data_IF_192833191220
#
_entry.id   IF_192833191220
#
_cell.length_a   1.000
_cell.length_b   1.000
_cell.length_c   1.000
_cell.angle_alpha   90.00
_cell.angle_beta   90.00
_cell.angle_gamma   90.00
#
_symmetry.space_group_name_H-M   'P 1'
#
loop_
_entity.id
_entity.type
_entity.pdbx_description
1 polymer ?
#
# COMPACT_ATOMS: atom_id res chain seq x y z
N UNK A 1 1.17 5.37 2.80
CA UNK A 1 1.69 4.42 2.12
C UNK A 1 2.82 3.75 2.41
N UNK A 2 3.56 2.52 2.02
CA UNK A 2 4.73 2.14 2.22
C UNK A 2 5.74 2.79 1.00
N UNK A 3 4.81 3.29 -0.36
CA UNK A 3 5.62 4.00 -1.09
C UNK A 3 6.07 5.48 -0.62
N UNK A 4 5.53 6.17 0.32
CA UNK A 4 5.06 7.72 0.69
C UNK A 4 6.54 7.44 1.20
N UNK A 5 6.59 6.54 2.45
CA UNK A 5 7.92 6.55 3.10
C UNK A 5 9.04 6.07 2.83
N UNK A 6 8.93 5.77 1.80
CA UNK A 6 10.75 5.13 1.00
C UNK A 6 10.61 6.34 0.09
N UNK A 7 9.28 7.73 -0.13
CA UNK A 7 10.13 8.71 -0.35
C UNK A 7 10.61 9.82 0.09
N UNK A 8 9.81 9.93 1.13
CA UNK A 8 10.13 10.67 2.36
C UNK A 8 12.21 10.52 2.87
N UNK A 9 11.91 9.10 3.28
CA UNK A 9 13.72 8.45 3.51
C UNK A 9 14.55 8.63 2.65
N UNK A 10 14.22 8.42 1.55
CA UNK A 10 15.30 8.84 0.34
C UNK A 10 15.04 10.49 -0.30
N UNK A 11 14.45 10.94 0.03
CA UNK A 11 14.83 12.70 0.31
C UNK A 11 15.56 13.32 1.11
N UNK A 12 15.22 13.05 2.31
CA UNK A 12 15.68 12.57 3.41
C UNK A 12 17.51 12.73 3.83
N UNK A 13 17.35 11.20 3.35
CA UNK A 13 18.79 10.45 3.14
C UNK A 13 20.12 11.24 2.14
N UNK A 14 19.34 11.79 0.53
CA UNK A 14 19.74 12.73 -0.02
C UNK A 14 20.08 13.85 0.20
N UNK A 15 19.15 14.80 1.14
CA UNK A 15 19.69 16.01 1.74
C UNK A 15 20.59 16.59 2.34
N UNK A 16 21.19 15.14 2.60
CA UNK A 16 21.80 15.21 4.20
C UNK A 16 23.28 14.56 3.72
N UNK A 17 24.40 15.22 3.56
CA UNK A 17 25.40 14.40 2.87
C UNK A 17 26.18 13.13 3.74
N UNK A 18 25.95 12.02 3.46
CA UNK A 18 26.31 11.09 4.27
C UNK A 18 25.48 9.91 5.46
N UNK A 19 24.61 10.60 5.33
CA UNK A 19 23.25 9.83 5.80
C UNK A 19 22.56 8.54 5.20
N UNK A 20 22.82 7.96 5.25
CA UNK A 20 22.87 6.46 4.99
C UNK A 20 20.81 5.82 5.22
N UNK A 21 20.23 5.73 4.34
CA UNK A 21 18.55 5.54 4.58
C UNK A 21 18.37 4.34 5.77
N UNK A 22 19.31 3.57 6.18
CA UNK A 22 19.56 2.72 7.45
C UNK A 22 19.11 3.31 8.76
N UNK A 23 19.95 4.35 8.77
CA UNK A 23 20.06 5.60 10.13
C UNK A 23 18.72 6.46 10.02
N UNK A 24 17.92 6.21 9.28
CA UNK A 24 16.34 7.21 9.52
C UNK A 24 15.48 6.59 10.12
N UNK A 25 14.50 7.24 11.11
CA UNK A 25 13.64 6.62 11.34
C UNK A 25 12.09 7.78 11.56
N UNK A 26 11.31 6.97 10.67
CA UNK A 26 10.18 7.66 10.30
C UNK A 26 9.02 7.06 11.93
N UNK A 27 8.52 7.73 12.37
CA UNK A 27 7.22 7.39 13.38
C UNK A 27 5.83 7.93 13.19
N UNK A 28 4.96 7.57 13.16
CA UNK A 28 3.49 7.81 13.42
C UNK A 28 3.36 8.73 14.85
N UNK A 29 1.93 9.27 14.69
CA UNK A 29 1.40 10.29 15.80
C UNK A 29 1.02 9.15 16.87
N UNK A 30 0.91 8.25 16.69
CA UNK A 30 0.80 6.92 17.62
C UNK A 30 1.76 6.56 18.01
N UNK A 31 2.95 6.92 17.70
CA UNK A 31 4.61 6.50 18.10
C UNK A 31 4.79 4.85 17.80
N UNK A 32 4.31 4.37 16.64
CA UNK A 32 4.39 3.29 15.36
C UNK A 32 5.54 3.60 14.64
N UNK A 33 6.93 2.98 14.73
CA UNK A 33 7.84 3.26 13.88
C UNK A 33 6.98 2.71 12.38
N UNK A 34 7.26 3.22 11.18
CA UNK A 34 6.69 3.20 10.23
C UNK A 34 7.70 3.13 8.84
N UNK A 35 8.96 3.14 9.09
CA UNK A 35 10.00 2.74 8.53
C UNK A 35 10.99 1.90 8.59
N UNK A 36 10.22 0.24 9.45
CA UNK A 36 11.05 -0.77 10.04
C UNK A 36 11.29 -1.40 8.84
N UNK A 37 12.53 -0.85 8.60
CA UNK A 37 13.52 -1.79 6.89
C UNK A 37 14.37 -3.09 8.02
N UNK A 38 13.52 -4.11 7.92
CA UNK A 38 13.77 -5.36 8.50
C UNK A 38 14.72 -5.80 7.40
N UNK A 39 16.14 -5.63 7.48
CA UNK A 39 17.39 -6.25 7.06
C UNK A 39 17.53 -7.49 8.05
N UNK A 40 16.33 -7.59 8.87
CA UNK A 40 16.13 -8.71 9.76
C UNK A 40 15.83 -10.04 9.21
N UNK A 41 16.04 -11.24 9.44
CA UNK A 41 15.39 -12.10 8.52
C UNK A 41 13.32 -11.92 8.19
N UNK A 42 12.84 -11.52 9.21
CA UNK A 42 11.48 -11.33 8.95
C UNK A 42 11.03 -10.42 8.25
N UNK A 43 12.09 -9.27 7.64
CA UNK A 43 11.64 -8.19 6.62
C UNK A 43 12.14 -8.94 5.26
N UNK A 44 12.96 -9.82 5.20
CA UNK A 44 13.26 -10.19 3.77
C UNK A 44 11.92 -11.80 3.31
N UNK A 45 11.43 -12.14 4.39
CA UNK A 45 9.93 -13.15 4.12
C UNK A 45 8.92 -12.34 3.70
N UNK A 46 8.84 -11.07 4.72
CA UNK A 46 7.76 -9.98 4.72
C UNK A 46 7.55 -9.84 2.87
N UNK A 47 9.18 -9.51 1.92
CA UNK A 47 8.91 -9.02 0.58
C UNK A 47 8.91 -10.16 -0.25
N UNK A 48 9.17 -11.00 0.11
CA UNK A 48 9.41 -12.58 -0.80
C UNK A 48 7.67 -13.10 -1.06
N UNK A 49 7.35 -12.66 0.16
CA UNK A 49 5.42 -13.47 0.26
C UNK A 49 4.94 -12.20 -0.56
N UNK A 50 5.41 -10.72 -0.66
CA UNK A 50 4.52 -9.70 -1.29
C UNK A 50 4.69 -10.31 -2.76
N UNK A 51 6.13 -10.26 -3.29
CA UNK A 51 6.60 -10.93 -4.58
C UNK A 51 5.80 -11.86 -4.73
N UNK A 52 5.67 -13.16 -4.20
CA UNK A 52 4.81 -14.43 -4.32
C UNK A 52 3.37 -13.95 -4.78
N UNK A 53 2.87 -12.97 -4.29
CA UNK A 53 1.33 -12.63 -4.10
C UNK A 53 1.20 -11.86 -5.55
N UNK A 54 2.18 -10.78 -5.87
CA UNK A 54 1.93 -10.22 -7.03
C UNK A 54 2.12 -11.04 -8.21
N UNK A 55 2.89 -12.03 -8.41
CA UNK A 55 2.99 -12.60 -9.80
C UNK A 55 1.97 -13.45 -9.22
N UNK A 56 1.45 -14.10 -8.10
CA UNK A 56 0.16 -14.80 -8.06
C UNK A 56 -1.15 -14.19 -8.90
N UNK A 57 -1.36 -12.90 -8.62
CA UNK A 57 -2.42 -12.08 -9.25
C UNK A 57 -2.19 -12.04 -10.17
N UNK A 58 -0.44 -11.84 -10.91
CA UNK A 58 -0.28 -11.04 -12.11
C UNK A 58 -0.76 -12.24 -13.26
N UNK A 59 -0.73 -13.93 -12.33
CA UNK A 59 -0.80 -14.94 -13.32
C UNK A 59 -2.41 -14.92 -13.63
N UNK A 60 -3.12 -15.01 -12.24
CA UNK A 60 -4.52 -14.89 -12.33
C UNK A 60 -5.30 -13.69 -13.11
N UNK A 61 -4.47 -12.41 -13.02
CA UNK A 61 -5.09 -11.75 -14.27
C UNK A 61 -4.91 -12.08 -15.55
N UNK A 62 -3.92 -12.72 -15.95
CA UNK A 62 -3.51 -13.04 -17.52
C UNK A 62 -4.65 -14.04 -17.31
N UNK A 63 -4.92 -15.08 -16.84
CA UNK A 63 -5.68 -16.37 -17.05
C UNK A 63 -7.00 -15.87 -17.59
N UNK A 64 -7.80 -14.94 -16.35
CA UNK A 64 -8.77 -14.64 -16.60
C UNK A 64 -8.94 -13.46 -18.06
N UNK A 65 -7.77 -12.52 -18.42
CA UNK A 65 -7.62 -11.92 -19.37
C UNK A 65 -7.68 -12.28 -20.72
N UNK A 66 -7.12 -13.89 -20.64
CA UNK A 66 -7.24 -14.56 -21.83
C UNK A 66 -8.30 -15.80 -22.19
N UNK A 67 -9.18 -15.72 -21.44
CA UNK A 67 -10.81 -16.26 -21.10
C UNK A 67 -11.65 -15.85 -21.35
N UNK A 68 -12.12 -14.51 -20.41
CA UNK A 68 -12.95 -13.71 -20.85
C UNK A 68 -13.19 -13.11 -21.95
N UNK A 69 -12.43 -12.86 -23.11
CA UNK A 69 -13.26 -12.74 -24.43
C UNK A 69 -14.10 -13.74 -24.84
N UNK A 70 -13.77 -15.16 -24.51
CA UNK A 70 -14.15 -16.41 -24.95
C UNK A 70 -15.81 -16.66 -24.18
N UNK A 71 -15.30 -16.93 -23.13
CA UNK A 71 -16.70 -17.04 -22.43
C UNK A 71 -17.56 -15.89 -21.54
N UNK A 72 -16.86 -14.39 -21.65
CA UNK A 72 -17.52 -13.47 -21.23
C UNK A 72 -17.07 -12.91 -20.00
N UNK A 73 -17.04 -11.36 -19.40
CA UNK A 73 -16.73 -11.26 -17.86
C UNK A 73 -17.24 -11.43 -16.88
N UNK A 74 -16.48 -11.76 -16.22
CA UNK A 74 -16.57 -12.17 -15.03
C UNK A 74 -17.49 -14.10 -15.11
N UNK A 75 -17.45 -14.92 -16.22
CA UNK A 75 -17.77 -16.35 -16.58
C UNK A 75 -16.34 -17.26 -16.02
N UNK A 76 -15.16 -16.27 -15.70
CA UNK A 76 -14.02 -17.18 -15.10
C UNK A 76 -13.19 -16.84 -14.06
N UNK A 77 -13.20 -17.55 -13.31
CA UNK A 77 -12.44 -17.97 -11.95
C UNK A 77 -11.10 -18.69 -11.71
N UNK A 78 -10.05 -17.65 -11.89
CA UNK A 78 -8.87 -18.69 -11.63
C UNK A 78 -8.13 -18.27 -10.34
N UNK A 79 -7.86 -19.60 -9.85
CA UNK A 79 -6.93 -19.69 -8.52
C UNK A 79 -5.33 -20.15 -9.24
N UNK A 80 -4.54 -19.49 -8.95
CA UNK A 80 -3.12 -19.88 -9.44
C UNK A 80 -2.53 -20.13 -7.77
N UNK A 81 -1.69 -21.21 -7.76
CA UNK A 81 -0.79 -21.09 -6.62
C UNK A 81 0.67 -21.31 -7.42
N UNK A 82 1.94 -20.20 -7.11
CA UNK A 82 3.12 -20.15 -6.86
C UNK A 82 4.01 -20.20 -6.09
N UNK A 83 4.88 -21.34 -6.29
CA UNK A 83 6.12 -21.05 -4.95
C UNK A 83 7.50 -21.01 -5.97
N UNK A 84 7.89 -19.48 -5.09
CA UNK A 84 9.31 -18.90 -5.93
C UNK A 84 10.21 -19.40 -4.80
N UNK A 85 11.53 -19.53 -5.33
CA UNK A 85 12.86 -20.01 -5.11
C UNK A 85 13.64 -18.92 -4.64
N UNK A 86 13.61 -18.56 -3.70
CA UNK A 86 14.11 -17.51 -3.04
C UNK A 86 15.80 -17.67 -2.17
N UNK A 87 16.51 -18.85 -2.69
CA UNK A 87 17.35 -19.78 -2.40
C UNK A 87 18.76 -18.97 -3.11
N UNK A 88 19.26 -18.01 -2.55
CA UNK A 88 21.19 -17.63 -2.87
C UNK A 88 21.99 -18.67 -2.85
N UNK A 89 22.41 -18.87 -3.69
CA UNK A 89 23.01 -19.52 -4.31
C UNK A 89 24.29 -19.18 -4.84
N UNK A 90 25.88 -19.07 -4.58
CA UNK A 90 27.37 -18.80 -4.88
C UNK A 90 27.77 -19.85 -5.30
N UNK A 91 28.43 -20.28 -6.52
CA UNK A 91 28.99 -21.22 -6.85
C UNK A 91 30.42 -20.86 -7.29
N UNK A 92 31.50 -21.16 -7.21
CA UNK A 92 32.66 -21.26 -7.80
C UNK A 92 33.45 -21.99 -7.89
N UNK A 93 33.36 -22.16 -9.27
CA UNK A 93 34.05 -23.64 -10.27
C UNK A 93 35.30 -22.74 -10.41
N UNK A 94 36.43 -23.72 -9.98
CA UNK A 94 38.53 -23.84 -10.48
C UNK A 94 37.96 -24.20 -11.11
N UNK A 95 38.81 -24.17 -12.26
CA UNK A 95 39.30 -25.18 -13.36
C UNK A 95 40.63 -25.23 -13.29
N UNK A 96 41.57 -26.37 -13.66
CA UNK A 96 42.64 -26.01 -13.76
C UNK A 96 42.80 -26.88 -15.67
N UNK A 97 43.46 -25.98 -16.62
CA UNK A 97 43.39 -26.92 -18.09
C UNK A 97 45.12 -26.72 -18.54
N UNK A 98 46.11 -27.66 -18.43
CA UNK A 98 47.20 -27.86 -19.26
C UNK A 98 47.36 -26.72 -20.94
N UNK A 99 47.95 -26.18 -20.79
CA UNK A 99 48.43 -25.41 -21.89
C UNK A 99 48.78 -26.14 -23.47
N UNK A 100 49.93 -27.44 -22.41
CA UNK A 100 50.87 -27.80 -23.58
C UNK A 100 50.99 -29.10 -22.73
N UNK A 101 50.80 -30.40 -23.90
CA UNK A 101 51.51 -31.84 -23.36
C UNK A 101 51.03 -32.27 -22.25
N UNK A 102 49.65 -31.71 -21.28
CA UNK A 102 49.09 -32.70 -20.29
C UNK A 102 49.93 -32.22 -19.04
N UNK A 103 50.62 -31.19 -19.33
CA UNK A 103 51.74 -30.73 -18.14
C UNK A 103 51.39 -29.25 -18.01
N UNK A 104 51.21 -28.43 -18.52
CA UNK A 104 51.11 -27.35 -18.64
C UNK A 104 52.32 -26.09 -19.18
N UNK A 105 52.76 -24.72 -18.45
CA UNK A 105 53.98 -24.24 -19.13
C UNK A 105 54.87 -24.16 -17.91
N UNK A 106 55.68 -25.07 -18.41
CA UNK A 106 57.09 -25.14 -17.76
C UNK A 106 57.74 -23.69 -17.17
N UNK A 107 57.72 -22.78 -16.06
CA UNK A 107 57.83 -21.58 -15.37
C UNK A 107 59.05 -21.47 -14.74
N UNK A 108 59.51 -22.38 -13.92
CA UNK A 108 61.11 -22.42 -13.18
C UNK A 108 61.75 -23.85 -13.79
N UNK A 109 62.83 -24.03 -14.20
CA UNK A 109 63.95 -25.07 -13.98
C UNK A 109 64.65 -25.17 -13.22
N UNK A 110 64.93 -25.44 -12.27
CA UNK A 110 66.29 -25.60 -11.96
C UNK A 110 66.80 -27.12 -11.37
N UNK A 111 68.16 -27.18 -12.63
CA UNK A 111 68.65 -28.17 -12.74
C UNK A 111 70.45 -28.21 -11.95
N UNK A 112 70.59 -29.10 -11.45
CA UNK A 112 71.47 -29.65 -10.18
C UNK A 112 72.50 -30.47 -11.00
N UNK A 113 73.87 -30.12 -12.26
CA UNK A 113 74.69 -30.93 -12.23
C UNK A 113 75.70 -30.88 -11.13
N UNK A 114 76.50 -32.29 -10.75
CA UNK A 114 77.45 -32.93 -10.07
C UNK A 114 77.95 -33.57 -10.67
N UNK A 115 79.29 -33.29 -11.62
CA UNK A 115 80.25 -34.11 -12.04
C UNK A 115 81.49 -34.19 -11.15
N UNK A 116 81.71 -34.91 -10.92
CA UNK A 116 83.31 -35.38 -10.39
C UNK A 116 84.48 -35.95 -11.62
N UNK A 117 85.19 -35.55 -12.09
CA UNK A 117 86.47 -35.77 -12.26
C UNK A 117 87.49 -36.25 -11.70
N UNK A 118 87.86 -37.19 -10.93
CA UNK A 118 89.08 -37.37 -10.41
C UNK A 118 89.93 -37.79 -11.55
N UNK A 119 91.40 -37.30 -10.96
CA UNK A 119 92.67 -37.84 -11.37
C UNK A 119 93.51 -38.29 -10.86
N UNK A 120 94.19 -39.74 -10.67
CA UNK A 120 94.21 -40.22 -9.12
C UNK A 120 96.43 -39.38 -9.46
N UNK A 121 96.10 -38.87 -8.18
CA UNK A 121 97.96 -38.08 -7.83
C UNK A 121 98.02 -39.61 -6.97
N UNK A 122 99.04 -40.17 -7.23
CA UNK A 122 99.34 -41.03 -6.79
C UNK A 122 99.93 -41.31 -5.41
N UNK A 123 99.76 -41.37 -4.17
CA UNK A 123 99.97 -41.07 -2.53
C UNK A 123 100.45 -42.52 -2.23
N UNK A 124 101.90 -42.74 -2.21
CA UNK A 124 102.40 -43.64 -1.90
C UNK A 124 102.33 -44.10 0.01
N UNK A 125 101.81 -44.98 0.27
CA UNK A 125 102.01 -44.76 1.70
C UNK A 125 102.92 -46.13 1.94
N UNK A 126 104.32 -45.83 2.70
CA UNK A 126 105.34 -46.41 3.14
C UNK A 126 104.90 -46.75 4.75
N UNK A 127 104.17 -47.69 4.96
CA UNK A 127 104.45 -48.24 6.72
C UNK A 127 105.99 -48.53 6.60
N UNK A 128 106.35 -47.72 7.70
CA UNK A 128 107.75 -48.29 8.17
C UNK A 128 107.49 -49.11 9.61
N UNK A 129 108.15 -50.29 8.67
CA UNK A 129 108.82 -51.44 10.01
C UNK A 129 107.97 -52.56 9.98
N UNK A 130 108.53 -53.57 8.98
CA UNK A 130 108.33 -54.59 9.49
C UNK A 130 109.05 -55.57 7.98
N UNK A 131 110.50 -56.34 8.29
CA UNK A 131 111.24 -57.17 7.56
C UNK A 131 110.25 -57.93 6.80
N UNK A 132 110.67 -58.39 5.52
CA UNK A 132 110.41 -59.58 4.61
C UNK A 132 108.89 -60.13 4.81
N UNK A 133 108.37 -60.18 3.16
CA UNK A 133 107.76 -60.81 2.50
C UNK A 133 106.27 -60.48 2.50
N UNK A 134 106.11 -59.36 1.99
CA UNK A 134 104.59 -58.48 1.86
C UNK A 134 104.39 -58.91 0.70
N UNK A 135 103.35 -59.43 0.40
CA UNK A 135 102.98 -60.27 -0.91
C UNK A 135 102.33 -59.21 -1.39
N UNK A 136 102.80 -58.84 -2.82
CA UNK A 136 102.41 -57.69 -3.69
C UNK A 136 101.38 -58.52 -4.55
N UNK A 137 100.10 -57.55 -4.04
CA UNK A 137 98.80 -57.49 -4.54
C UNK A 137 98.70 -56.60 -5.76
N UNK A 138 98.65 -56.91 -6.71
CA UNK A 138 98.67 -55.73 -7.99
C UNK A 138 97.28 -54.97 -7.73
N UNK A 139 97.85 -53.58 -7.75
CA UNK A 139 97.18 -52.42 -7.85
C UNK A 139 97.16 -52.21 -9.26
N UNK A 140 95.61 -53.03 -9.90
CA UNK A 140 95.54 -52.22 -11.21
C UNK A 140 94.48 -51.01 -10.63
N UNK A 141 95.76 -49.98 -11.87
CA UNK A 141 95.22 -48.52 -11.69
C UNK A 141 94.59 -48.42 -12.75
N UNK A 142 93.19 -48.28 -12.13
CA UNK A 142 92.06 -47.93 -13.57
C UNK A 142 91.82 -46.78 -13.06
N UNK A 143 92.38 -45.99 -14.10
CA UNK A 143 92.53 -44.45 -13.51
C UNK A 143 91.09 -44.03 -14.28
N UNK A 144 89.86 -43.63 -13.30
CA UNK A 144 89.08 -42.86 -13.41
C UNK A 144 88.08 -42.70 -13.22
N UNK A 145 87.51 -42.37 -12.31
CA UNK A 145 86.05 -42.83 -11.42
C UNK A 145 85.13 -41.30 -11.52
N UNK A 146 84.59 -40.92 -13.26
CA UNK A 146 83.62 -39.97 -13.32
C UNK A 146 82.44 -40.23 -12.15
N UNK A 147 82.27 -39.86 -11.53
CA UNK A 147 80.33 -39.41 -10.48
C UNK A 147 79.83 -38.46 -11.50
N UNK A 148 78.80 -38.65 -12.00
CA UNK A 148 77.64 -37.74 -12.59
C UNK A 148 76.60 -37.72 -11.86
N UNK A 149 75.71 -37.20 -11.61
CA UNK A 149 74.37 -36.78 -11.03
C UNK A 149 73.60 -35.67 -11.49
N UNK A 150 72.56 -35.57 -12.14
CA UNK A 150 72.40 -35.01 -12.38
C UNK A 150 70.52 -34.50 -11.85
N UNK A 151 69.88 -33.85 -11.07
CA UNK A 151 68.37 -33.31 -10.44
C UNK A 151 68.33 -32.37 -11.25
N UNK A 152 66.65 -32.64 -11.78
CA UNK A 152 65.96 -31.00 -12.09
C UNK A 152 64.64 -31.75 -11.40
N UNK A 153 64.32 -30.42 -11.31
CA UNK A 153 63.32 -29.87 -10.87
C UNK A 153 62.48 -28.79 -11.47
N UNK A 154 61.28 -28.65 -12.27
CA UNK A 154 60.62 -28.20 -13.34
C UNK A 154 59.26 -27.73 -12.93
N UNK A 155 58.71 -26.51 -12.41
CA UNK A 155 57.92 -26.07 -11.94
C UNK A 155 56.56 -26.10 -13.66
N UNK A 156 55.18 -26.21 -13.22
CA UNK A 156 54.61 -25.34 -14.10
C UNK A 156 53.46 -24.81 -13.95
N UNK A 157 53.30 -23.92 -14.25
CA UNK A 157 51.80 -23.28 -14.40
C UNK A 157 50.95 -23.98 -15.43
N UNK A 158 49.17 -23.40 -14.84
CA UNK A 158 48.48 -24.10 -15.61
C UNK A 158 47.42 -23.24 -15.63
N UNK A 159 46.81 -23.19 -16.89
CA UNK A 159 45.17 -22.23 -16.79
C UNK A 159 44.61 -22.04 -15.38
N UNK A 160 44.38 -21.22 -14.79
CA UNK A 160 43.04 -21.21 -14.04
C UNK A 160 41.76 -20.41 -14.63
N UNK A 161 40.80 -21.20 -14.56
CA UNK A 161 39.55 -21.08 -14.97
C UNK A 161 38.59 -20.46 -13.95
N UNK A 162 38.65 -19.30 -13.37
CA UNK A 162 37.75 -19.01 -12.47
C UNK A 162 35.99 -18.65 -13.00
N UNK A 163 34.81 -19.62 -12.58
CA UNK A 163 33.67 -18.96 -12.68
C UNK A 163 32.88 -18.93 -11.73
N UNK A 164 32.41 -17.33 -11.43
CA UNK A 164 31.54 -17.39 -10.90
C UNK A 164 29.88 -17.51 -11.01
N UNK A 165 29.08 -18.06 -10.50
CA UNK A 165 27.98 -18.28 -10.46
C UNK A 165 26.88 -17.69 -9.59
N UNK A 166 26.27 -17.16 -10.00
CA UNK A 166 25.60 -16.39 -9.09
C UNK A 166 24.26 -16.65 -9.03
N UNK A 167 23.05 -17.54 -8.56
CA UNK A 167 21.68 -17.80 -9.05
C UNK A 167 21.04 -16.75 -8.83
N UNK A 168 19.81 -16.84 -9.66
CA UNK A 168 18.76 -15.14 -9.49
C UNK A 168 18.23 -15.91 -8.34
N UNK A 169 17.23 -14.90 -7.38
CA UNK A 169 16.36 -15.22 -6.60
C UNK A 169 15.29 -15.05 -7.00
N UNK A 170 14.22 -15.66 -7.15
CA UNK A 170 12.56 -15.35 -7.52
C UNK A 170 12.24 -16.25 -8.59
N UNK A 171 13.37 -17.05 -9.00
CA UNK A 171 12.84 -18.52 -9.96
C UNK A 171 11.22 -19.21 -9.82
N UNK A 172 10.65 -19.23 -10.37
CA UNK A 172 9.43 -20.35 -10.02
C UNK A 172 9.60 -21.55 -10.20
N UNK A 173 9.25 -22.48 -8.76
CA UNK A 173 9.72 -23.44 -8.11
C UNK A 173 8.54 -24.53 -8.85
N UNK A 174 7.10 -24.30 -8.45
CA UNK A 174 6.02 -24.84 -9.06
C UNK A 174 5.12 -23.68 -9.28
N UNK A 175 4.39 -24.37 -10.52
CA UNK A 175 2.80 -23.01 -10.27
C UNK A 175 1.38 -24.28 -10.94
N UNK A 176 0.86 -24.13 -10.07
CA UNK A 176 -0.42 -24.90 -10.45
C UNK A 176 -1.35 -24.04 -10.61
N UNK A 177 -2.03 -24.20 -11.56
CA UNK A 177 -3.30 -23.46 -11.96
C UNK A 177 -4.62 -24.59 -11.49
N UNK A 178 -5.98 -23.66 -10.73
CA UNK A 178 -7.45 -24.16 -11.23
C UNK A 178 -8.21 -22.99 -12.00
N UNK A 179 -9.19 -23.14 -12.99
CA UNK A 179 -9.96 -22.65 -13.69
C UNK A 179 -11.06 -23.49 -13.48
N UNK A 180 -12.27 -22.97 -12.86
CA UNK A 180 -13.75 -22.65 -13.30
C UNK A 180 -14.55 -21.33 -14.28
N UNK A 181 -15.34 -22.21 -15.01
CA UNK A 181 -15.80 -21.52 -16.32
C UNK A 181 -17.43 -21.87 -16.12
N UNK A 182 -18.13 -20.63 -15.96
CA UNK A 182 -19.33 -20.29 -16.27
C UNK A 182 -19.81 -21.16 -17.61
N UNK A 183 -20.00 -22.35 -17.54
CA UNK A 183 -20.83 -22.83 -18.62
C UNK A 183 -21.49 -24.21 -18.37
N UNK A 184 -22.92 -24.46 -18.59
CA UNK A 184 -23.35 -25.67 -18.36
C UNK A 184 -23.37 -26.77 -18.54
N UNK A 185 -21.91 -26.36 -19.99
CA UNK A 185 -21.74 -28.11 -20.63
C UNK A 185 -20.37 -27.68 -21.42
N UNK A 186 -19.45 -28.17 -20.75
CA UNK A 186 -18.15 -27.91 -21.21
C UNK A 186 -17.91 -29.72 -21.90
N UNK A 187 -17.29 -29.70 -23.07
CA UNK A 187 -16.96 -31.24 -23.29
C UNK A 187 -15.40 -31.40 -23.11
N UNK A 188 -15.33 -32.52 -22.54
CA UNK A 188 -13.54 -33.26 -22.30
C UNK A 188 -13.12 -32.70 -23.10
N UNK A 189 -12.78 -32.38 -25.03
CA UNK A 189 -12.03 -32.01 -25.92
C UNK A 189 -11.76 -31.33 -25.24
N UNK A 190 -13.34 -29.97 -25.02
CA UNK A 190 -13.09 -28.40 -25.01
C UNK A 190 -11.94 -28.27 -23.85
N UNK A 191 -12.05 -28.84 -22.39
CA UNK A 191 -11.64 -28.79 -21.40
C UNK A 191 -9.97 -29.30 -21.38
N UNK A 192 -9.50 -30.06 -22.21
CA UNK A 192 -8.30 -30.44 -22.91
C UNK A 192 -7.94 -30.04 -23.43
N UNK A 193 -8.27 -28.93 -24.59
CA UNK A 193 -8.21 -28.01 -25.51
C UNK A 193 -7.42 -26.34 -24.47
N UNK A 194 -8.34 -26.26 -23.63
CA UNK A 194 -8.22 -25.23 -22.83
C UNK A 194 -6.98 -24.96 -21.63
N UNK A 195 -7.06 -26.39 -21.15
CA UNK A 195 -5.87 -26.84 -20.72
C UNK A 195 -4.41 -26.96 -21.25
N UNK A 196 -4.38 -27.04 -22.55
CA UNK A 196 -3.27 -26.92 -23.03
C UNK A 196 -2.78 -25.52 -23.40
N UNK A 197 -3.85 -25.07 -24.25
CA UNK A 197 -3.56 -23.00 -24.29
C UNK A 197 -3.21 -22.57 -23.39
N UNK A 198 -3.75 -22.56 -21.61
CA UNK A 198 -3.02 -22.32 -20.75
C UNK A 198 -1.71 -23.07 -19.95
N UNK A 199 -1.69 -24.56 -20.32
CA UNK A 199 -0.14 -24.76 -20.11
C UNK A 199 0.87 -24.04 -21.13
N UNK A 200 0.65 -23.82 -21.90
CA UNK A 200 1.39 -23.35 -23.20
C UNK A 200 1.63 -21.90 -22.86
N UNK A 201 0.52 -21.06 -22.66
CA UNK A 201 0.12 -19.64 -22.36
C UNK A 201 1.36 -19.40 -21.24
N UNK A 202 1.88 -20.03 -19.94
CA UNK A 202 1.97 -19.72 -18.76
C UNK A 202 3.04 -20.79 -18.56
N UNK A 203 3.77 -21.43 -19.39
CA UNK A 203 4.92 -22.32 -19.50
C UNK A 203 4.71 -23.43 -18.28
N UNK A 204 3.56 -24.31 -17.59
CA UNK A 204 3.11 -24.79 -17.01
C UNK A 204 2.83 -25.97 -17.53
N UNK A 205 3.08 -27.22 -16.79
CA UNK A 205 2.88 -28.72 -17.15
C UNK A 205 1.18 -28.90 -17.47
N UNK A 206 0.76 -29.84 -18.43
CA UNK A 206 -0.59 -30.13 -18.76
C UNK A 206 -1.37 -30.43 -17.05
N UNK A 207 -0.50 -31.61 -16.61
CA UNK A 207 -1.05 -31.95 -14.98
C UNK A 207 -1.16 -30.96 -13.88
N UNK A 208 -0.55 -30.11 -14.02
CA UNK A 208 -0.93 -28.80 -12.76
C UNK A 208 -1.82 -28.12 -13.69
N UNK A 209 -2.65 -28.45 -14.27
CA UNK A 209 -3.87 -27.20 -14.98
C UNK A 209 -4.96 -28.01 -14.77
N UNK A 210 -5.82 -27.65 -13.90
CA UNK A 210 -7.20 -27.98 -13.95
C UNK A 210 -8.29 -27.25 -14.20
N UNK A 211 -9.19 -27.66 -15.16
CA UNK A 211 -10.51 -26.74 -15.65
C UNK A 211 -11.80 -27.28 -15.29
N UNK A 212 -12.19 -26.74 -14.93
CA UNK A 212 -13.73 -27.24 -14.41
C UNK A 212 -14.84 -26.84 -14.96
N UNK A 213 -15.90 -26.70 -15.52
CA UNK A 213 -17.38 -26.23 -16.20
C UNK A 213 -18.26 -26.34 -14.83
N UNK A 214 -19.31 -25.24 -14.20
CA UNK A 214 -19.96 -24.95 -13.32
C UNK A 214 -20.50 -23.94 -13.20
N UNK A 215 -21.61 -23.88 -12.89
CA UNK A 215 -22.84 -22.55 -12.69
C UNK A 215 -22.50 -21.83 -11.95
N UNK A 216 -22.82 -20.17 -12.25
CA UNK A 216 -21.98 -19.59 -10.74
C UNK A 216 -23.40 -18.91 -10.36
N UNK A 217 -23.68 -19.07 -9.44
CA UNK A 217 -25.27 -18.65 -8.68
C UNK A 217 -24.95 -17.29 -8.49
N UNK A 218 -23.86 -16.63 -8.09
CA UNK A 218 -23.44 -15.55 -7.00
C UNK A 218 -23.99 -14.29 -8.44
N UNK A 219 -23.99 -14.15 -9.21
CA UNK A 219 -23.56 -13.19 -10.11
C UNK A 219 -24.89 -12.51 -10.32
N UNK A 220 -26.31 -12.98 -10.03
CA UNK A 220 -27.39 -12.36 -10.11
C UNK A 220 -27.71 -11.34 -9.28
N UNK A 221 -27.21 -11.62 -7.74
CA UNK A 221 -26.97 -11.06 -6.82
C UNK A 221 -26.21 -10.29 -6.99
N UNK A 222 -24.88 -9.97 -7.35
CA UNK A 222 -24.20 -9.34 -7.44
C UNK A 222 -24.67 -7.98 -8.48
N UNK A 223 -25.45 -8.23 -9.72
CA UNK A 223 -25.61 -7.05 -10.57
C UNK A 223 -27.43 -6.93 -9.84
N UNK A 224 -27.84 -7.63 -9.40
CA UNK A 224 -29.28 -7.10 -8.24
C UNK A 224 -28.91 -5.90 -7.32
N UNK A 225 -27.66 -6.22 -6.77
CA UNK A 225 -27.18 -4.64 -5.48
C UNK A 225 -27.02 -3.79 -6.69
N UNK A 226 -26.27 -4.08 -7.54
CA UNK A 226 -25.46 -2.84 -8.52
C UNK A 226 -26.43 -2.18 -8.96
N UNK A 227 -28.04 -2.65 -9.72
CA UNK A 227 -29.16 -2.13 -10.33
C UNK A 227 -29.86 -1.10 -9.07
N UNK A 228 -29.98 -1.39 -7.62
CA UNK A 228 -30.44 -1.34 -6.69
C UNK A 228 -29.39 0.22 -5.91
N UNK A 229 -28.24 -0.29 -5.73
CA UNK A 229 -27.43 0.86 -5.94
C UNK A 229 -27.26 2.13 -7.01
N UNK A 230 -28.06 1.96 -8.16
CA UNK A 230 -28.04 2.41 -9.53
C UNK A 230 -29.33 3.39 -9.48
N UNK A 231 -30.34 2.70 -8.49
CA UNK A 231 -31.87 3.24 -8.60
C UNK A 231 -31.84 4.18 -7.58
N UNK A 232 -31.29 3.61 -6.34
CA UNK A 232 -30.90 4.60 -5.48
C UNK A 232 -30.51 5.98 -5.35
N UNK A 233 -29.11 5.81 -6.23
CA UNK A 233 -28.57 6.98 -6.90
C UNK A 233 -29.28 7.77 -7.74
N UNK A 234 -30.34 7.60 -8.50
CA UNK A 234 -30.98 8.18 -9.04
C UNK A 234 -31.58 8.46 -8.73
N UNK A 235 -32.82 8.05 -7.41
CA UNK A 235 -34.02 8.48 -6.95
C UNK A 235 -33.46 9.78 -5.74
N UNK A 236 -31.94 9.75 -5.21
CA UNK A 236 -31.59 10.41 -4.54
C UNK A 236 -31.51 12.22 -5.40
N UNK A 237 -30.38 12.12 -6.59
CA UNK A 237 -30.99 12.99 -7.22
C UNK A 237 -32.06 13.36 -8.20
N UNK A 238 -33.18 12.88 -8.31
CA UNK A 238 -34.54 13.34 -8.40
C UNK A 238 -34.88 14.11 -7.06
N UNK A 239 -34.80 14.10 -6.31
CA UNK A 239 -35.53 14.35 -5.06
C UNK A 239 -34.44 15.80 -4.38
N UNK A 240 -33.20 15.60 -5.14
CA UNK A 240 -32.78 17.03 -4.79
C UNK A 240 -33.15 17.92 -5.94
N UNK A 241 -32.96 17.50 -6.80
CA UNK A 241 -34.16 18.63 -7.92
C UNK A 241 -35.35 18.91 -7.91
N UNK A 242 -36.40 17.79 -7.21
CA UNK A 242 -37.66 18.52 -6.39
C UNK A 242 -37.55 18.80 -5.26
N UNK A 243 -36.82 18.84 -4.46
CA UNK A 243 -36.47 20.01 -3.25
C UNK A 243 -36.17 21.65 -3.36
N UNK A 244 -35.00 21.37 -4.92
CA UNK A 244 -34.71 22.64 -5.29
C UNK A 244 -35.47 22.84 -6.03
N UNK A 245 -36.56 22.66 -6.78
CA UNK A 245 -37.93 23.66 -7.54
C UNK A 245 -38.81 23.86 -6.42
N UNK A 246 -38.77 23.08 -5.27
CA UNK A 246 -39.74 23.71 -4.47
C UNK A 246 -39.13 25.11 -3.28
N UNK A 247 -38.03 25.11 -3.38
CA UNK A 247 -37.39 25.93 -2.42
C UNK A 247 -37.76 27.41 -3.63
N UNK A 248 -37.07 27.20 -4.85
CA UNK A 248 -37.24 28.07 -5.68
C UNK A 248 -38.69 28.59 -6.25
N UNK A 249 -39.94 27.37 -5.85
CA UNK A 249 -41.39 27.64 -6.01
C UNK A 249 -41.76 28.47 -4.49
N UNK A 250 -41.08 28.57 -3.48
CA UNK A 250 -41.58 28.82 -2.15
C UNK A 250 -41.18 30.37 -2.39
N UNK A 251 -39.71 30.67 -2.72
CA UNK A 251 -38.90 31.94 -2.68
C UNK A 251 -40.02 33.09 -3.86
N UNK A 252 -40.29 32.50 -5.32
CA UNK A 252 -41.28 32.96 -6.32
C UNK A 252 -42.98 33.21 -5.66
N UNK A 253 -43.51 32.18 -4.51
CA UNK A 253 -44.24 32.76 -3.98
C UNK A 253 -44.43 33.82 -2.90
N UNK A 254 -42.97 33.66 -2.11
CA UNK A 254 -42.81 34.81 -0.67
C UNK A 254 -42.88 35.84 -1.40
N UNK A 255 -42.34 36.10 -2.82
CA UNK A 255 -41.98 37.39 -3.30
C UNK A 255 -43.25 37.79 -3.97
N UNK A 256 -44.34 37.29 -4.33
CA UNK A 256 -45.73 37.41 -4.96
C UNK A 256 -46.72 37.84 -3.54
N UNK A 257 -46.18 37.48 -2.67
CA UNK A 257 -47.13 37.73 -1.51
C UNK A 257 -46.72 38.87 -0.75
N UNK A 258 -45.23 39.41 -0.82
CA UNK A 258 -45.10 40.64 -0.83
C UNK A 258 -44.97 42.02 -1.69
N UNK A 259 -45.20 41.86 -2.84
CA UNK A 259 -45.65 42.26 -4.27
C UNK A 259 -47.41 42.72 -3.76
N UNK A 260 -47.77 42.19 -3.35
CA UNK A 260 -49.43 41.96 -3.57
C UNK A 260 -49.40 43.00 -2.01
N UNK A 261 -48.96 42.92 -1.21
CA UNK A 261 -48.78 43.55 0.16
C UNK A 261 -48.60 45.46 -0.04
N UNK A 262 -47.53 45.04 -1.02
CA UNK A 262 -46.96 46.74 -1.34
C UNK A 262 -48.10 47.35 -2.11
N UNK A 263 -48.73 46.21 -3.27
CA UNK A 263 -49.97 47.06 -4.30
C UNK A 263 -50.91 47.42 -3.26
N UNK A 264 -51.65 46.81 -2.01
CA UNK A 264 -52.58 47.03 -1.21
C UNK A 264 -51.93 48.52 -0.34
N UNK A 265 -51.17 48.52 -0.35
CA UNK A 265 -50.66 49.49 0.48
C UNK A 265 -50.30 50.76 -0.21
N UNK A 266 -50.18 50.83 -1.30
CA UNK A 266 -50.44 52.09 -2.39
C UNK A 266 -51.81 52.32 -2.69
N UNK A 267 -52.77 51.65 -2.57
CA UNK A 267 -53.68 51.90 -3.01
C UNK A 267 -54.25 52.36 -1.53
N UNK A 268 -54.44 51.77 -0.59
CA UNK A 268 -55.27 52.47 1.14
C UNK A 268 -54.61 53.94 0.89
N UNK A 269 -53.47 54.36 0.50
CA UNK A 269 -53.07 55.79 1.11
C UNK A 269 -53.99 56.36 -0.01
N UNK A 270 -54.02 56.22 -1.57
CA UNK A 270 -55.34 56.84 -2.85
C UNK A 270 -56.82 56.89 -2.29
N UNK A 271 -57.08 55.79 -1.15
CA UNK A 271 -58.71 56.13 -0.40
C UNK A 271 -58.96 57.68 0.25
N UNK A 272 -58.19 57.75 1.36
CA UNK A 272 -57.78 59.02 2.19
C UNK A 272 -57.76 60.30 1.89
N UNK A 273 -58.15 60.71 0.40
CA UNK A 273 -57.78 61.71 -0.36
C UNK A 273 -58.83 62.63 -1.18
N UNK A 274 -60.15 61.93 -0.83
CA UNK A 274 -61.23 62.88 -1.11
C UNK A 274 -62.18 62.78 -0.14
N UNK A 275 -62.20 64.18 0.19
CA UNK A 275 -62.76 64.56 1.37
C UNK A 275 -64.15 65.51 1.02
N UNK A 276 -65.67 65.07 0.64
CA UNK A 276 -66.63 66.11 0.88
C UNK A 276 -67.92 65.57 1.01
N UNK A 277 -68.62 66.05 1.75
CA UNK A 277 -70.40 65.91 2.56
C UNK A 277 -70.02 65.52 3.79
N UNK A 278 -69.93 66.32 5.31
CA UNK A 278 -70.76 67.07 5.70
C UNK A 278 -72.41 66.71 6.30
N UNK A 279 -72.82 65.92 6.85
CA UNK A 279 -72.80 66.49 8.21
C UNK A 279 -74.15 67.18 8.97
N UNK A 280 -74.73 66.49 9.79
CA UNK A 280 -75.77 67.42 10.29
C UNK A 280 -77.14 65.78 11.35
N UNK A 281 -76.20 66.56 12.17
CA UNK A 281 -77.29 66.64 14.37
C UNK A 281 -77.76 64.98 14.65
N UNK A 282 -77.62 64.43 15.48
CA UNK A 282 -78.15 65.37 16.71
C UNK A 282 -77.25 64.79 17.84
N UNK A 283 -76.58 65.79 19.08
CA UNK A 283 -75.79 65.51 20.14
C UNK A 283 -77.09 64.46 21.31
N UNK A 284 -76.42 64.28 22.34
CA UNK A 284 -75.30 64.51 23.37
C UNK A 284 -75.57 63.77 24.43
N UNK A 285 -74.63 63.49 25.63
CA UNK A 285 -73.35 64.11 25.62
C UNK A 285 -72.44 63.20 27.05
N UNK A 286 -71.52 63.92 27.37
CA UNK A 286 -70.78 64.19 28.40
C UNK A 286 -69.89 62.48 29.41
N UNK A 287 -68.87 62.56 29.44
CA UNK A 287 -67.77 63.63 30.15
C UNK A 287 -66.26 63.27 29.88
N UNK A 288 -65.49 64.13 28.88
CA UNK A 288 -65.32 64.71 29.41
C UNK A 288 -64.00 64.89 30.39
N UNK A 289 -62.17 64.87 31.16
CA UNK A 289 -61.63 65.95 29.70
C UNK A 289 -60.16 65.26 30.43
N UNK A 290 -59.50 65.22 29.00
CA UNK A 290 -58.17 66.04 28.90
C UNK A 290 -57.42 66.51 30.57
N UNK A 291 -55.70 66.33 30.36
CA UNK A 291 -54.93 66.91 29.71
C UNK A 291 -53.41 66.59 30.15
N UNK A 292 -52.33 66.67 29.17
CA UNK A 292 -50.89 67.24 29.41
C UNK A 292 -50.36 66.32 30.12
N UNK A 293 -49.54 65.64 29.00
CA UNK A 293 -48.38 66.28 29.07
C UNK A 293 -47.14 66.11 30.31
N UNK A 294 -46.30 65.65 30.62
CA UNK A 294 -45.06 65.70 31.22
C UNK A 294 -44.22 64.70 32.55
N UNK A 295 -43.15 64.39 31.57
CA UNK A 295 -41.33 64.31 32.30
C UNK A 295 -41.33 63.52 32.64
N UNK A 296 -40.22 62.71 32.52
CA UNK A 296 -39.37 61.39 32.93
C UNK A 296 -38.42 62.35 34.08
N UNK A 297 -38.07 61.09 34.95
CA UNK A 297 -36.85 61.34 35.49
C UNK A 297 -36.16 60.21 35.38
N UNK A 298 -34.92 60.36 34.42
CA UNK A 298 -33.82 59.41 34.62
C UNK A 298 -33.40 59.22 36.22
N UNK A 299 -33.30 57.70 37.03
CA UNK A 299 -32.68 57.54 38.01
C UNK A 299 -31.97 55.85 37.41
N UNK A 300 -30.97 56.37 37.36
CA UNK A 300 -29.56 55.45 37.11
C UNK A 300 -29.12 53.86 36.09
N UNK A 301 -29.15 54.93 34.70
CA UNK A 301 -28.02 54.37 33.88
C UNK A 301 -26.73 54.44 34.93
N UNK A 302 -26.17 53.45 35.57
CA UNK A 302 -25.04 53.06 35.97
C UNK A 302 -25.06 51.59 36.61
N UNK A 303 -25.07 50.72 35.78
CA UNK A 303 -24.53 49.37 35.84
C UNK A 303 -24.40 49.08 34.26
N UNK A 304 -23.65 49.27 33.83
CA UNK A 304 -22.53 48.64 32.43
C UNK A 304 -21.37 47.86 33.07
N UNK A 305 -21.63 46.49 32.65
CA UNK A 305 -20.32 45.74 33.11
C UNK A 305 -20.93 44.84 34.68
N UNK A 306 -21.24 43.70 34.31
CA UNK A 306 -20.86 42.77 34.38
C UNK A 306 -22.35 41.49 33.62
N UNK A 307 -21.65 40.51 33.38
CA UNK A 307 -22.85 38.79 33.01
C UNK A 307 -23.25 38.78 34.09
N UNK A 308 -24.41 37.69 33.32
CA UNK A 308 -24.83 36.50 33.06
C UNK A 308 -26.22 36.45 32.07
N UNK A 309 -26.50 35.81 31.08
CA UNK A 309 -27.12 35.46 29.87
C UNK A 309 -28.19 34.32 30.64
N UNK A 310 -28.45 34.01 31.85
CA UNK A 310 -29.49 32.73 31.93
C UNK A 310 -30.87 33.30 32.64
N UNK A 311 -31.00 34.46 32.51
CA UNK A 311 -32.18 35.58 33.42
C UNK A 311 -33.23 36.00 32.76
N UNK A 312 -32.77 35.70 31.39
CA UNK A 312 -34.15 36.29 29.98
C UNK A 312 -35.10 35.47 30.00
N UNK A 313 -35.37 33.74 30.19
CA UNK A 313 -36.26 32.90 29.70
C UNK A 313 -37.07 33.01 31.11
N UNK A 314 -36.71 33.20 32.41
CA UNK A 314 -37.53 33.30 33.97
C UNK A 314 -38.57 34.55 33.78
N UNK A 315 -38.37 35.70 33.12
CA UNK A 315 -38.73 36.85 33.37
C UNK A 315 -39.87 36.94 32.24
N UNK A 316 -39.54 36.36 30.95
CA UNK A 316 -40.29 36.24 30.23
C UNK A 316 -41.72 34.84 30.40
N UNK A 317 -41.45 33.93 30.78
CA UNK A 317 -42.44 32.94 31.29
C UNK A 317 -43.13 33.01 32.14
N UNK A 318 -42.75 34.30 33.39
CA UNK A 318 -43.72 35.04 34.59
C UNK A 318 -44.55 35.52 33.43
N UNK A 319 -44.13 36.68 32.96
CA UNK A 319 -45.02 37.52 32.08
C UNK A 319 -46.06 36.85 31.08
N UNK A 320 -45.60 35.49 30.99
CA UNK A 320 -46.59 35.01 30.08
C UNK A 320 -48.01 33.94 31.13
N UNK A 321 -47.56 33.56 32.08
CA UNK A 321 -48.59 33.11 32.77
C UNK A 321 -49.66 34.01 33.86
N UNK A 322 -48.98 35.40 33.60
CA UNK A 322 -49.74 36.00 34.43
C UNK A 322 -50.76 36.84 33.32
N UNK A 323 -50.63 36.90 31.92
CA UNK A 323 -51.70 37.15 30.93
C UNK A 323 -52.60 36.33 30.77
N UNK A 324 -52.13 34.79 30.75
CA UNK A 324 -53.30 34.01 30.83
C UNK A 324 -54.26 33.89 31.46
N UNK A 325 -53.71 34.10 32.72
CA UNK A 325 -54.51 34.25 34.58
C UNK A 325 -55.83 35.11 33.84
N UNK A 326 -55.45 36.22 33.46
CA UNK A 326 -56.44 37.52 33.24
C UNK A 326 -57.44 37.24 32.24
N UNK A 327 -56.94 36.18 31.27
CA UNK A 327 -58.17 36.38 29.69
C UNK A 327 -58.33 35.07 29.56
N UNK A 328 -58.13 34.00 30.06
CA UNK A 328 -58.65 33.01 29.50
C UNK A 328 -59.00 31.69 31.53
N UNK A 329 -59.63 31.99 32.09
CA UNK A 329 -59.60 31.38 33.59
C UNK A 329 -60.28 29.89 32.76
N UNK A 330 -60.81 29.18 31.87
CA UNK A 330 -61.47 28.12 32.10
C UNK A 330 -60.54 26.99 31.50
N UNK A 331 -59.64 27.20 30.42
CA UNK A 331 -58.73 26.29 30.01
C UNK A 331 -57.41 25.78 30.89
N UNK A 332 -57.29 26.55 32.08
CA UNK A 332 -56.61 26.44 33.42
C UNK A 332 -57.05 25.57 34.14
N UNK A 333 -58.25 25.52 34.28
CA UNK A 333 -58.69 24.89 35.35
C UNK A 333 -59.01 23.66 34.34
N UNK A 334 -58.97 22.97 33.20
CA UNK A 334 -58.89 22.13 32.56
C UNK A 334 -58.11 21.21 32.62
N UNK A 335 -56.89 21.84 32.27
CA UNK A 335 -55.36 21.40 32.48
C UNK A 335 -54.96 20.61 33.76
N UNK A 336 -55.53 21.90 34.74
CA UNK A 336 -55.30 21.28 36.23
C UNK A 336 -56.07 19.98 36.65
N UNK A 337 -57.02 19.83 36.13
CA UNK A 337 -57.87 18.66 35.82
C UNK A 337 -57.09 17.36 35.43
N UNK A 338 -56.60 17.48 34.30
CA UNK A 338 -55.89 16.55 33.49
C UNK A 338 -54.50 15.85 34.55
N UNK A 339 -53.94 16.77 34.74
CA UNK A 339 -53.06 16.47 35.74
C UNK A 339 -53.07 15.91 37.46
N UNK A 340 -54.60 16.41 37.68
CA UNK A 340 -55.03 15.57 38.98
C UNK A 340 -55.45 13.93 38.65
N UNK A 341 -55.66 13.66 37.27
CA UNK A 341 -56.69 12.16 36.75
C UNK A 341 -55.62 11.66 36.97
N UNK A 342 -54.40 12.00 36.35
CA UNK A 342 -53.19 11.29 36.17
C UNK A 342 -52.21 10.81 36.57
N UNK A 343 -52.61 11.14 38.01
CA UNK A 343 -51.60 10.67 39.49
C UNK A 343 -52.23 9.90 40.75
#
# INVERSE_FOLDING_TARGET
>A
TKKNIKAIEALVSRAVLGLKPENISIVDNNMNLLNVQDSTEAGVYDNNFELQKQVKEALENQVTKLLEPVFGKGNVKSAVNVKLNFDKQFTEIVRFEPVVDDQGIAVSINELKEEVTGQAGGVTYQAQGVTDEASQYPVTQDENGSYKRTESTTNYEVNQIKEQIEKAQGKIEELTLSVIINSDVLSDERISQIQNILAKGLGVDTENVVVLGMSFDGQQQEQAQVEQLKAEAQAKERNERIFNYLRLALIALGGLLVFIMILRYIQRIQVLANPQELEVLEEVPVEEEEEELGKLPDVFMQQIMEMPEESKEQIAQKQQIEYLIENKPDLVAQQIRDWINES
#
